data_IF_721737900988
#
_entry.id   IF_721737900988
#
_cell.length_a   1.000
_cell.length_b   1.000
_cell.length_c   1.000
_cell.angle_alpha   90.00
_cell.angle_beta   90.00
_cell.angle_gamma   90.00
#
_symmetry.space_group_name_H-M   'P 1'
#
loop_
_entity.id
_entity.type
_entity.pdbx_description
1 polymer ?
#
# COMPACT_ATOMS: atom_id res chain seq x y z
N UNK A 1 -2.12 -3.07 8.58
CA UNK A 1 -1.04 -3.98 8.76
C UNK A 1 -0.19 -2.89 9.55
N UNK A 2 0.11 -3.56 10.81
CA UNK A 2 1.18 -3.25 11.79
C UNK A 2 2.72 -3.19 11.10
N UNK A 3 3.42 -2.32 11.64
CA UNK A 3 4.91 -2.84 11.05
C UNK A 3 6.05 -1.65 11.58
N UNK A 4 7.16 -2.20 12.35
CA UNK A 4 7.41 -1.28 13.27
C UNK A 4 8.93 -1.12 11.94
N UNK A 5 9.26 -1.37 11.38
CA UNK A 5 10.50 -1.40 10.28
C UNK A 5 9.81 -1.81 9.02
N UNK A 6 10.60 -0.85 7.99
CA UNK A 6 10.34 -0.87 6.54
C UNK A 6 12.06 0.01 5.90
N UNK A 7 11.53 -0.96 4.04
CA UNK A 7 12.83 -0.38 3.55
C UNK A 7 11.95 0.28 2.33
N UNK A 8 12.14 1.39 2.02
CA UNK A 8 11.53 1.54 0.71
C UNK A 8 13.03 1.80 0.06
N UNK A 9 12.91 1.14 -1.20
CA UNK A 9 14.31 1.30 -2.33
C UNK A 9 14.12 2.50 -3.26
N UNK A 10 13.24 3.18 -3.18
CA UNK A 10 12.59 4.26 -4.21
C UNK A 10 12.66 5.50 -3.37
N UNK A 11 12.49 7.05 -3.56
CA UNK A 11 12.14 8.11 -2.83
C UNK A 11 11.46 9.12 -4.67
N UNK A 12 10.23 9.14 -3.99
CA UNK A 12 9.64 9.30 -5.48
C UNK A 12 8.35 7.95 -5.76
N UNK A 13 7.63 8.59 -6.54
CA UNK A 13 6.94 7.26 -7.12
C UNK A 13 6.31 7.34 -8.96
N UNK A 14 6.91 6.77 -9.70
CA UNK A 14 6.47 7.57 -11.35
C UNK A 14 4.47 6.50 -11.42
N UNK A 15 4.17 6.23 -10.00
CA UNK A 15 2.60 5.95 -10.86
C UNK A 15 1.47 7.41 -10.34
N UNK A 16 2.57 8.60 -9.23
CA UNK A 16 1.70 9.48 -9.92
C UNK A 16 0.28 9.50 -9.08
N UNK A 17 -0.27 8.83 -8.12
CA UNK A 17 -1.26 8.69 -7.33
C UNK A 17 -1.10 10.08 -7.26
N UNK A 18 -2.64 10.97 -7.44
CA UNK A 18 -3.12 12.53 -6.96
C UNK A 18 -2.85 12.38 -4.93
N UNK A 19 -3.72 10.92 -4.57
CA UNK A 19 -3.41 10.90 -3.12
C UNK A 19 -2.43 10.69 -2.25
N UNK A 20 -1.53 10.27 -2.98
CA UNK A 20 -0.35 9.84 -1.97
C UNK A 20 0.42 9.88 -1.23
N UNK A 21 0.26 9.71 -0.02
CA UNK A 21 0.48 10.71 1.20
C UNK A 21 2.41 10.84 1.45
N UNK A 22 2.72 10.03 0.26
CA UNK A 22 4.38 10.41 0.77
C UNK A 22 4.92 11.50 -0.08
N UNK A 23 3.95 12.04 -0.90
CA UNK A 23 4.22 13.35 -1.52
C UNK A 23 4.97 14.55 -0.96
N UNK A 24 4.69 14.73 0.45
CA UNK A 24 5.37 15.58 1.30
C UNK A 24 6.93 15.25 1.39
N UNK A 25 7.22 14.12 1.24
CA UNK A 25 8.84 13.30 1.34
C UNK A 25 9.61 14.55 0.40
N UNK A 26 9.51 15.22 -0.59
CA UNK A 26 9.95 16.08 -1.51
C UNK A 26 10.26 16.86 -1.09
N UNK A 27 9.53 17.32 -0.29
CA UNK A 27 9.63 18.90 0.10
C UNK A 27 11.14 18.73 1.33
N UNK A 28 11.67 17.76 1.47
CA UNK A 28 12.63 17.27 2.54
C UNK A 28 14.28 17.41 1.45
N UNK A 29 14.06 17.82 0.27
CA UNK A 29 14.87 17.39 -0.69
C UNK A 29 15.03 19.20 -1.84
N UNK A 30 14.28 20.10 -0.99
CA UNK A 30 13.75 21.21 -2.03
C UNK A 30 13.21 20.74 -3.22
N UNK A 31 12.03 19.39 -3.08
CA UNK A 31 11.69 19.49 -4.46
C UNK A 31 9.78 19.47 -4.43
N UNK A 32 9.18 19.61 -5.56
CA UNK A 32 7.82 19.82 -5.53
C UNK A 32 7.37 18.48 -5.24
N UNK A 33 6.15 18.19 -4.12
CA UNK A 33 5.32 17.37 -4.07
C UNK A 33 4.35 16.94 -4.86
N UNK A 34 4.37 18.04 -5.84
CA UNK A 34 3.92 17.79 -7.19
C UNK A 34 4.31 16.73 -8.27
N UNK A 35 4.86 17.38 -9.16
CA UNK A 35 5.55 16.61 -10.61
C UNK A 35 6.77 16.64 -9.73
N UNK A 36 7.53 16.71 -9.31
CA UNK A 36 9.23 16.23 -9.18
C UNK A 36 8.59 14.66 -8.31
N UNK A 37 7.72 14.77 -7.30
CA UNK A 37 7.56 13.35 -7.22
C UNK A 37 7.43 12.24 -7.85
N UNK A 38 6.89 12.61 -8.85
CA UNK A 38 6.40 11.55 -9.81
C UNK A 38 7.83 11.74 -11.20
N UNK A 39 8.63 12.60 -11.18
CA UNK A 39 9.05 12.26 -12.03
C UNK A 39 10.74 12.57 -11.69
N UNK A 40 11.16 13.18 -10.96
CA UNK A 40 12.37 12.76 -10.07
C UNK A 40 12.76 11.59 -8.97
N UNK A 41 12.97 10.37 -9.46
CA UNK A 41 12.98 9.09 -8.88
C UNK A 41 14.31 9.22 -8.22
N UNK A 42 14.38 9.01 -6.50
CA UNK A 42 16.06 8.59 -5.91
C UNK A 42 15.96 7.15 -5.59
N UNK A 43 17.12 6.31 -6.34
CA UNK A 43 17.08 4.87 -5.78
C UNK A 43 18.12 4.47 -5.09
N UNK A 44 18.00 3.48 -4.34
CA UNK A 44 19.58 2.79 -3.55
C UNK A 44 19.85 1.82 -3.44
N UNK A 45 20.90 2.02 -4.68
CA UNK A 45 21.23 0.87 -5.66
C UNK A 45 22.34 -0.25 -4.05
N UNK A 46 22.65 0.52 -3.27
CA UNK A 46 22.98 -0.28 -2.19
C UNK A 46 22.22 -0.87 -0.94
N UNK A 47 21.04 -1.02 -1.16
CA UNK A 47 19.86 -1.06 0.29
C UNK A 47 20.43 -2.65 0.54
N UNK A 48 20.88 -3.88 -0.50
CA UNK A 48 20.59 -4.95 -0.17
C UNK A 48 22.02 -4.93 0.88
N UNK A 49 22.77 -4.54 0.50
CA UNK A 49 24.45 -4.56 0.94
C UNK A 49 24.09 -3.56 2.64
N UNK A 50 23.42 -2.51 2.38
CA UNK A 50 23.11 -1.76 3.59
C UNK A 50 22.66 -2.51 4.70
N UNK A 51 21.51 -3.28 3.96
CA UNK A 51 20.65 -4.19 4.72
C UNK A 51 21.24 -4.95 5.51
N UNK A 52 21.83 -6.27 5.05
CA UNK A 52 22.86 -7.35 5.42
C UNK A 52 23.79 -6.60 6.43
N UNK A 53 24.54 -5.25 6.57
CA UNK A 53 25.45 -4.73 7.28
C UNK A 53 24.35 -4.22 8.85
N UNK A 54 23.29 -4.09 8.24
CA UNK A 54 22.13 -3.74 9.89
C UNK A 54 21.67 -5.12 10.44
N UNK A 55 21.71 -6.45 9.61
CA UNK A 55 21.34 -7.85 10.18
C UNK A 55 23.08 -8.21 11.01
N UNK A 56 24.00 -7.76 10.57
CA UNK A 56 25.19 -8.21 10.85
C UNK A 56 25.34 -7.91 12.76
N UNK A 57 25.03 -6.59 13.26
CA UNK A 57 24.71 -6.17 14.33
C UNK A 57 24.48 -7.00 15.39
N UNK A 58 25.16 -6.93 16.44
CA UNK A 58 24.71 -7.71 17.40
C UNK A 58 23.82 -7.44 18.29
N UNK A 59 22.98 -6.21 18.30
CA UNK A 59 21.41 -5.82 18.63
C UNK A 59 20.75 -6.18 18.08
N UNK A 60 20.70 -6.56 16.69
CA UNK A 60 20.28 -6.72 15.85
C UNK A 60 18.75 -7.83 16.41
N UNK A 61 17.79 -7.43 16.42
CA UNK A 61 16.31 -8.45 16.30
C UNK A 61 16.05 -8.45 15.44
N UNK A 62 15.39 -9.90 14.99
CA UNK A 62 14.53 -10.57 13.60
C UNK A 62 12.90 -10.31 14.01
N UNK A 63 12.49 -9.14 13.03
CA UNK A 63 10.83 -8.50 13.26
C UNK A 63 10.79 -8.11 11.62
N UNK A 64 9.04 -8.72 11.38
CA UNK A 64 9.25 -8.57 9.91
C UNK A 64 9.47 -7.22 9.08
N UNK A 65 10.03 -6.98 8.12
CA UNK A 65 10.20 -5.52 7.46
C UNK A 65 9.02 -5.70 6.28
N UNK A 66 8.51 -4.41 6.58
CA UNK A 66 7.46 -4.08 4.95
C UNK A 66 8.88 -3.37 4.19
N UNK A 67 8.40 -3.79 2.97
CA UNK A 67 9.33 -3.13 1.37
C UNK A 67 7.64 -2.38 0.98
N UNK A 68 7.56 -1.13 0.34
CA UNK A 68 6.80 -0.42 -0.12
C UNK A 68 5.66 0.14 0.41
N UNK A 69 6.57 0.57 2.07
CA UNK A 69 5.22 1.55 2.99
C UNK A 69 5.34 2.86 2.68
N UNK A 70 5.95 2.99 2.05
CA UNK A 70 6.09 5.09 1.11
C UNK A 70 6.23 4.94 -0.09
N UNK A 71 6.92 4.52 -0.72
CA UNK A 71 6.60 4.46 -2.23
C UNK A 71 6.82 2.70 -3.36
N UNK A 72 5.88 2.64 -4.00
CA UNK A 72 6.15 1.33 -4.76
C UNK A 72 7.08 1.00 -5.30
N UNK A 73 7.57 -0.80 -4.26
CA UNK A 73 8.86 -1.41 -4.82
C UNK A 73 8.78 -1.95 -6.23
N UNK A 74 7.52 -1.38 -6.88
CA UNK A 74 7.48 -2.46 -7.93
C UNK A 74 6.70 -1.29 -9.15
N UNK A 75 6.76 -0.02 -8.79
CA UNK A 75 7.17 1.41 -9.97
C UNK A 75 7.94 0.91 -10.89
N UNK A 76 7.29 1.64 -12.41
CA UNK A 76 7.87 1.37 -13.84
C UNK A 76 10.06 1.18 -13.35
N UNK A 77 10.45 2.61 -12.51
CA UNK A 77 11.64 1.83 -12.28
C UNK A 77 12.75 0.67 -12.25
N UNK A 78 11.41 -0.19 -11.37
CA UNK A 78 12.18 -1.59 -10.72
C UNK A 78 11.82 -2.45 -11.77
N UNK A 79 11.39 -1.96 -13.27
CA UNK A 79 11.77 -3.26 -14.56
C UNK A 79 13.26 -3.67 -14.74
N UNK A 80 13.94 -2.02 -14.61
CA UNK A 80 15.23 -1.84 -14.90
C UNK A 80 16.34 -2.03 -14.09
N UNK A 81 15.70 -1.54 -12.43
CA UNK A 81 16.83 -1.00 -11.69
C UNK A 81 17.14 -2.73 -10.75
N UNK A 82 15.94 -3.69 -10.92
CA UNK A 82 15.81 -4.97 -9.74
C UNK A 82 16.34 -4.72 -8.43
N UNK A 83 16.22 -3.41 -7.76
CA UNK A 83 16.74 -3.53 -6.58
C UNK A 83 15.68 -4.25 -5.35
N UNK A 84 14.33 -4.21 -5.61
CA UNK A 84 13.15 -5.05 -5.05
C UNK A 84 13.54 -6.68 -4.93
N UNK A 85 14.02 -6.96 -5.88
CA UNK A 85 14.45 -8.50 -6.56
C UNK A 85 15.94 -8.86 -5.81
N UNK A 86 16.96 -7.57 -5.42
CA UNK A 86 18.00 -8.29 -5.17
C UNK A 86 17.77 -7.92 -3.24
N UNK A 87 16.81 -7.18 -3.00
CA UNK A 87 16.37 -7.18 -1.61
C UNK A 87 15.63 -8.68 -1.14
N UNK A 88 14.83 -9.49 -2.23
CA UNK A 88 14.14 -10.34 -1.78
C UNK A 88 15.26 -11.63 -1.85
N UNK A 89 15.92 -12.02 -2.55
CA UNK A 89 16.94 -12.53 -2.76
C UNK A 89 17.98 -12.77 -1.38
N UNK A 90 18.11 -11.41 -1.20
CA UNK A 90 18.63 -11.65 0.17
C UNK A 90 17.87 -11.65 1.53
N UNK A 91 16.59 -11.47 1.62
CA UNK A 91 15.44 -12.55 2.36
C UNK A 91 15.48 -13.37 2.40
N UNK A 92 15.64 -14.44 1.42
CA UNK A 92 15.60 -15.71 0.92
C UNK A 92 16.69 -16.40 1.48
N UNK A 93 17.76 -15.69 1.27
CA UNK A 93 18.90 -16.74 1.90
C UNK A 93 19.40 -16.14 3.30
N UNK A 94 19.00 -15.52 3.93
CA UNK A 94 19.20 -15.14 5.33
C UNK A 94 17.57 -15.84 5.47
N UNK A 95 16.59 -15.84 5.29
CA UNK A 95 15.52 -16.70 5.94
C UNK A 95 14.46 -15.34 7.12
N UNK A 96 14.99 -13.98 6.37
CA UNK A 96 14.29 -13.31 6.94
C UNK A 96 12.95 -12.88 6.51
N UNK A 97 11.52 -12.98 7.67
CA UNK A 97 10.54 -12.66 7.28
C UNK A 97 10.21 -11.14 6.93
N UNK A 98 9.53 -10.87 5.48
CA UNK A 98 9.31 -9.89 4.63
C UNK A 98 7.87 -9.44 4.54
N UNK A 99 6.88 -8.23 4.28
CA UNK A 99 5.98 -8.04 3.96
C UNK A 99 5.70 -7.03 2.62
N UNK A 100 5.10 -7.44 1.56
CA UNK A 100 5.38 -6.07 0.41
C UNK A 100 4.24 -5.83 0.30
N UNK A 101 4.09 -4.52 -0.25
CA UNK A 101 3.24 -3.30 -0.18
C UNK A 101 3.16 -3.10 -1.39
N UNK A 102 2.24 -2.99 -2.72
CA UNK A 102 2.06 -2.78 -3.90
C UNK A 102 0.76 -2.82 -4.73
N UNK A 103 0.94 -1.70 -6.07
CA UNK A 103 -0.27 -1.76 -6.60
C UNK A 103 0.38 -2.16 -8.27
N UNK A 104 1.72 -2.42 -8.08
CA UNK A 104 2.37 -2.99 -9.40
C UNK A 104 2.41 -4.31 -9.71
N UNK A 105 1.40 -4.28 -11.21
CA UNK A 105 1.45 -6.16 -11.68
C UNK A 105 3.01 -6.97 -11.55
N UNK A 106 3.58 -5.85 -11.44
CA UNK A 106 5.67 -6.32 -11.79
C UNK A 106 5.98 -7.60 -10.61
N UNK A 107 5.48 -7.06 -9.76
CA UNK A 107 5.43 -8.16 -8.64
C UNK A 107 5.47 -9.92 -8.82
N UNK A 108 4.98 -9.80 -10.02
CA UNK A 108 4.41 -11.32 -10.68
C UNK A 108 5.72 -11.75 -11.29
N UNK A 109 6.96 -10.63 -11.70
CA UNK A 109 8.76 -10.99 -11.83
C UNK A 109 8.99 -11.89 -10.41
N UNK A 110 9.31 -11.77 -9.46
CA UNK A 110 9.59 -12.54 -8.51
C UNK A 110 8.85 -13.33 -7.77
N UNK A 111 7.70 -13.71 -8.46
CA UNK A 111 7.56 -14.67 -8.23
C UNK A 111 7.39 -16.06 -7.83
N UNK A 112 9.09 -16.73 -8.00
CA UNK A 112 9.60 -17.55 -7.72
C UNK A 112 10.78 -17.25 -6.48
N UNK A 113 10.51 -16.08 -5.95
CA UNK A 113 10.95 -15.83 -4.64
C UNK A 113 10.59 -15.85 -3.62
N UNK A 114 9.17 -15.40 -4.31
CA UNK A 114 8.07 -15.00 -3.19
C UNK A 114 7.35 -16.46 -2.77
N UNK A 115 7.36 -17.41 -3.74
CA UNK A 115 6.87 -18.52 -3.41
C UNK A 115 7.60 -19.24 -2.87
N UNK A 116 9.36 -19.62 -2.15
CA UNK A 116 9.66 -20.00 -1.70
C UNK A 116 9.72 -19.10 -0.46
N UNK A 117 9.95 -17.92 -0.24
CA UNK A 117 9.68 -17.41 1.31
C UNK A 117 8.49 -18.11 2.15
N UNK A 118 7.40 -17.83 0.83
CA UNK A 118 6.22 -18.40 1.36
C UNK A 118 6.07 -19.53 2.19
N UNK A 119 6.60 -20.82 1.19
CA UNK A 119 6.81 -22.02 1.88
C UNK A 119 7.26 -21.84 3.20
N UNK A 120 8.26 -20.95 3.53
CA UNK A 120 9.09 -20.99 4.65
C UNK A 120 8.07 -19.81 6.32
N UNK A 121 6.66 -19.45 5.68
CA UNK A 121 5.91 -18.57 6.10
C UNK A 121 6.53 -17.70 6.47
N UNK A 122 7.47 -16.90 5.24
CA UNK A 122 8.88 -15.49 5.38
C UNK A 122 7.81 -14.46 4.90
N UNK A 123 6.54 -14.88 4.09
CA UNK A 123 6.25 -13.77 3.19
C UNK A 123 4.96 -13.45 3.41
N UNK A 124 4.09 -12.07 2.96
CA UNK A 124 2.86 -12.05 2.75
C UNK A 124 2.90 -10.26 1.66
N UNK A 125 2.07 -10.44 0.29
CA UNK A 125 1.89 -9.72 0.00
C UNK A 125 0.49 -8.67 -0.14
N UNK A 126 1.01 -7.87 0.03
CA UNK A 126 -0.70 -6.70 0.50
C UNK A 126 -1.09 -5.96 -1.03
N UNK A 127 -1.82 -6.12 -1.86
CA UNK A 127 -2.08 -5.58 -3.20
C UNK A 127 -2.99 -4.61 -2.69
N UNK A 128 -2.78 -3.13 -3.30
CA UNK A 128 -3.79 -2.42 -3.07
C UNK A 128 -4.78 -2.02 -4.59
N UNK A 129 -5.90 -1.76 -4.59
CA UNK A 129 -6.92 -2.03 -5.42
C UNK A 129 -8.10 -0.74 -4.82
N UNK A 130 -8.07 0.59 -4.77
CA UNK A 130 -8.93 1.47 -4.48
C UNK A 130 -10.41 1.83 -5.04
N UNK A 131 -10.57 1.18 -6.03
CA UNK A 131 -11.30 1.35 -7.18
C UNK A 131 -11.33 0.11 -8.79
N UNK A 132 -12.55 0.19 -8.52
CA UNK A 132 -12.70 -0.98 -9.86
C UNK A 132 -13.18 -0.02 -11.32
N UNK A 133 -13.52 1.20 -10.97
CA UNK A 133 -13.54 1.81 -11.75
C UNK A 133 -12.62 2.44 -12.57
N UNK A 134 -12.68 2.29 -13.98
CA UNK A 134 -11.25 2.51 -15.21
C UNK A 134 -11.07 4.05 -14.81
N UNK A 135 -12.08 4.85 -15.23
CA UNK A 135 -12.10 6.04 -15.62
C UNK A 135 -11.75 6.54 -13.97
N UNK A 136 -12.38 6.73 -13.20
CA UNK A 136 -12.26 7.36 -11.61
C UNK A 136 -10.08 6.77 -11.48
N UNK A 137 -9.75 5.25 -11.50
CA UNK A 137 -9.11 5.18 -11.57
C UNK A 137 -7.50 6.06 -12.43
N UNK A 138 -7.50 6.24 -14.04
CA UNK A 138 -6.77 7.08 -14.87
C UNK A 138 -6.95 8.54 -14.84
N UNK A 139 -7.86 9.14 -13.53
CA UNK A 139 -7.81 10.36 -13.13
C UNK A 139 -6.80 10.65 -11.63
N UNK A 140 -7.21 9.25 -10.67
CA UNK A 140 -6.52 9.21 -9.24
C UNK A 140 -4.93 8.64 -9.68
N UNK A 141 -4.84 7.61 -10.22
CA UNK A 141 -3.75 6.35 -10.36
C UNK A 141 -3.45 6.39 -11.94
N UNK A 142 -2.64 8.00 -12.59
CA UNK A 142 -2.66 7.78 -14.30
C UNK A 142 -2.09 6.27 -14.13
N UNK A 143 -0.54 6.24 -13.72
CA UNK A 143 0.50 5.51 -14.45
C UNK A 143 0.76 3.60 -13.68
N UNK A 144 -0.31 3.12 -12.73
CA UNK A 144 -0.68 2.10 -12.19
C UNK A 144 -1.60 1.41 -13.14
N UNK A 145 -1.28 0.37 -12.74
CA UNK A 145 -1.94 -0.94 -13.48
C UNK A 145 -3.31 -0.61 -13.47
N UNK A 146 -4.17 -1.61 -14.54
CA UNK A 146 -5.77 -1.74 -14.18
C UNK A 146 -5.98 -2.52 -12.75
N UNK A 147 -7.48 -2.22 -12.27
CA UNK A 147 -7.86 -3.13 -11.40
C UNK A 147 -7.67 -4.81 -11.90
N UNK A 148 -8.48 -4.84 -12.94
CA UNK A 148 -8.14 -6.37 -13.41
C UNK A 148 -6.66 -6.76 -13.36
N UNK A 149 -6.01 -6.12 -13.92
CA UNK A 149 -4.57 -6.42 -13.91
C UNK A 149 -3.83 -6.85 -12.12
N UNK A 150 -4.14 -6.07 -11.50
CA UNK A 150 -4.23 -6.10 -9.95
C UNK A 150 -4.54 -7.86 -9.88
N UNK A 151 -6.03 -8.02 -9.96
CA UNK A 151 -6.81 -8.67 -9.59
C UNK A 151 -5.98 -10.23 -9.80
N UNK A 152 -5.65 -10.26 -11.48
CA UNK A 152 -4.34 -10.96 -12.05
C UNK A 152 -3.44 -11.28 -11.03
N UNK A 153 -2.52 -10.31 -10.46
CA UNK A 153 -1.57 -10.48 -10.03
C UNK A 153 -2.04 -11.14 -8.89
N UNK A 154 -2.98 -10.70 -7.88
CA UNK A 154 -3.44 -11.53 -6.60
C UNK A 154 -3.67 -13.01 -7.07
N UNK A 155 -4.40 -13.72 -8.28
CA UNK A 155 -4.66 -14.90 -8.63
C UNK A 155 -3.64 -15.45 -8.69
N UNK A 156 -2.27 -14.89 -9.83
CA UNK A 156 -1.42 -15.42 -9.45
C UNK A 156 -0.39 -15.99 -8.42
N UNK A 157 -0.16 -14.78 -7.46
CA UNK A 157 0.52 -15.03 -6.12
C UNK A 157 -0.52 -16.13 -5.20
N UNK A 158 -1.43 -15.87 -5.64
CA UNK A 158 -2.17 -17.07 -4.41
C UNK A 158 -2.14 -19.04 -5.04
N UNK A 159 -2.24 -18.50 -6.25
CA UNK A 159 -1.88 -20.04 -7.22
C UNK A 159 -0.35 -20.42 -6.76
N UNK A 160 0.46 -19.77 -6.63
CA UNK A 160 1.53 -19.94 -6.14
C UNK A 160 1.95 -20.30 -4.49
N UNK A 161 0.80 -20.42 -3.88
CA UNK A 161 0.83 -20.12 -2.43
C UNK A 161 1.67 -19.41 -1.65
N UNK A 162 1.73 -18.25 -2.34
CA UNK A 162 1.80 -16.52 -1.78
C UNK A 162 0.34 -16.49 -1.03
N UNK A 163 0.86 -16.16 0.16
CA UNK A 163 -0.39 -15.48 1.22
C UNK A 163 -0.59 -14.16 0.64
N UNK A 164 -1.94 -13.52 0.24
CA UNK A 164 -2.18 -12.16 -0.46
C UNK A 164 -3.37 -11.93 0.41
N UNK A 165 -3.11 -10.65 0.52
CA UNK A 165 -4.11 -9.49 1.34
C UNK A 165 -4.37 -8.24 0.30
N UNK A 166 -5.98 -7.71 0.41
CA UNK A 166 -6.02 -6.69 -0.53
C UNK A 166 -6.30 -5.05 0.64
N UNK A 167 -5.45 -4.41 -0.15
CA UNK A 167 -5.80 -2.82 0.95
C UNK A 167 -6.59 -2.13 -0.29
N UNK A 168 -7.47 -1.71 0.85
CA UNK A 168 -9.20 -0.38 -0.08
C UNK A 168 -8.16 0.51 0.40
N UNK A 169 -7.07 1.52 0.11
CA UNK A 169 -6.62 2.22 0.46
C UNK A 169 -6.09 3.02 -1.01
N UNK A 170 -6.54 4.53 -1.38
CA UNK A 170 -7.28 5.63 0.20
C UNK A 170 -9.51 5.10 -0.32
N UNK A 171 -9.52 4.66 0.96
CA UNK A 171 -11.00 4.83 0.62
C UNK A 171 -11.54 6.15 0.51
N UNK A 172 -11.87 7.27 -0.47
CA UNK A 172 -12.45 8.50 -0.17
C UNK A 172 -14.09 8.98 -0.15
N UNK A 173 -14.01 9.40 0.99
CA UNK A 173 -15.87 9.48 0.64
C UNK A 173 -16.17 10.02 -0.05
N UNK A 174 -17.48 9.87 -0.50
CA UNK A 174 -18.29 10.35 -1.67
C UNK A 174 -17.85 10.16 -2.93
N UNK A 175 -16.53 9.53 -2.95
CA UNK A 175 -15.59 9.01 -4.41
C UNK A 175 -15.85 7.63 -4.58
N UNK A 176 -15.00 7.44 -4.25
CA UNK A 176 -15.23 5.38 -4.11
C UNK A 176 -15.85 4.49 -3.06
N UNK A 177 -16.05 5.37 -2.00
CA UNK A 177 -16.93 4.55 -0.45
C UNK A 177 -17.82 3.68 -1.04
N UNK A 178 -18.80 3.72 -2.71
CA UNK A 178 -19.74 3.10 -2.95
C UNK A 178 -19.45 1.74 -3.17
N UNK A 179 -18.03 2.00 -3.77
CA UNK A 179 -17.57 0.12 -4.07
C UNK A 179 -16.92 -0.36 -3.39
N UNK A 180 -16.95 -0.39 -2.08
CA UNK A 180 -16.35 -1.45 -0.90
C UNK A 180 -16.71 -2.60 -0.85
N UNK A 181 -18.18 -3.03 -1.20
CA UNK A 181 -18.67 -3.98 -1.10
C UNK A 181 -18.24 -5.16 -2.07
N UNK A 182 -18.55 -4.09 -3.83
CA UNK A 182 -18.03 -5.21 -4.94
C UNK A 182 -16.03 -5.23 -5.10
N UNK A 183 -15.57 -4.57 -4.68
CA UNK A 183 -14.20 -4.41 -4.40
C UNK A 183 -13.50 -5.91 -3.66
N UNK A 184 -14.08 -5.76 -2.63
CA UNK A 184 -14.09 -6.88 -1.58
C UNK A 184 -14.21 -8.24 -2.15
N UNK A 185 -15.90 -8.20 -3.25
CA UNK A 185 -15.83 -9.24 -3.52
C UNK A 185 -14.86 -9.88 -4.79
N UNK A 186 -14.42 -9.18 -5.42
CA UNK A 186 -14.14 -9.12 -6.80
C UNK A 186 -12.33 -9.86 -5.86
N UNK A 187 -11.50 -9.37 -4.48
CA UNK A 187 -10.40 -9.33 -4.28
C UNK A 187 -10.29 -11.02 -3.36
N UNK A 188 -11.44 -10.99 -3.02
CA UNK A 188 -11.64 -12.50 -2.57
C UNK A 188 -12.09 -13.31 -3.78
N UNK A 189 -12.45 -13.50 -4.55
CA UNK A 189 -12.71 -13.90 -5.36
C UNK A 189 -10.99 -14.29 -6.36
N UNK A 190 -9.87 -13.10 -6.58
CA UNK A 190 -8.56 -13.58 -6.84
C UNK A 190 -7.83 -13.88 -5.71
N UNK A 191 -8.33 -14.97 -4.76
CA UNK A 191 -7.12 -15.54 -3.57
C UNK A 191 -7.35 -14.71 -2.33
N UNK A 192 -7.65 -13.62 -2.04
CA UNK A 192 -7.00 -12.42 -1.31
C UNK A 192 -7.36 -13.65 0.73
N UNK A 193 -6.81 -13.45 1.02
CA UNK A 193 -7.42 -14.11 2.38
C UNK A 193 -7.76 -13.39 3.44
N UNK A 194 -7.20 -12.14 3.25
CA UNK A 194 -7.33 -10.90 4.39
C UNK A 194 -7.29 -9.53 3.67
N UNK A 195 -8.11 -8.68 4.30
CA UNK A 195 -8.57 -7.24 3.89
C UNK A 195 -8.49 -6.40 4.68
N UNK A 196 -7.67 -5.18 4.32
CA UNK A 196 -7.87 -3.96 4.99
C UNK A 196 -8.20 -2.64 4.25
N UNK A 197 -8.22 -1.27 5.16
CA UNK A 197 -8.43 -0.19 4.41
C UNK A 197 -8.08 1.02 4.90
N UNK A 198 -7.81 1.90 3.88
CA UNK A 198 -7.28 3.31 5.06
C UNK A 198 -8.23 4.18 3.82
N UNK A 199 -8.91 5.03 5.12
CA UNK A 199 -9.45 6.16 5.35
C UNK A 199 -8.48 7.11 4.16
N UNK A 200 -8.94 8.11 4.00
CA UNK A 200 -7.99 8.93 2.80
C UNK A 200 -7.86 9.83 3.47
N UNK A 201 -6.40 10.36 3.57
CA UNK A 201 -5.09 11.26 4.73
C UNK A 201 -4.46 12.28 3.36
N UNK A 202 -4.70 13.71 4.31
CA UNK A 202 -4.15 14.74 2.95
C UNK A 202 -3.38 15.26 4.37
N UNK A 203 -2.19 15.08 4.22
CA UNK A 203 -0.75 15.44 5.20
C UNK A 203 0.05 16.78 4.43
N UNK A 204 -0.16 17.84 5.08
CA UNK A 204 0.91 19.32 4.93
C UNK A 204 0.45 19.72 3.35
N UNK A 205 0.53 19.75 2.30
CA UNK A 205 0.75 20.16 0.85
C UNK A 205 0.21 19.29 -0.25
N UNK A 206 -0.18 17.84 0.85
CA UNK A 206 -1.41 17.18 0.00
C UNK A 206 -2.80 17.69 -0.56
N UNK A 207 -3.17 18.37 0.85
CA UNK A 207 -4.45 19.24 0.69
C UNK A 207 -4.50 19.69 -0.51
N UNK A 208 -3.55 20.66 -0.63
CA UNK A 208 -3.74 21.48 -1.83
C UNK A 208 -3.74 20.80 -2.77
N UNK A 209 -3.20 20.22 -3.06
CA UNK A 209 -2.61 19.13 -4.72
C UNK A 209 -4.17 17.99 -4.68
N UNK A 210 -4.94 17.52 -3.56
CA UNK A 210 -6.20 17.18 -3.51
C UNK A 210 -7.10 17.83 -3.65
N UNK A 211 -7.53 19.17 -3.68
CA UNK A 211 -8.24 20.26 -3.89
C UNK A 211 -8.27 20.55 -5.26
N UNK A 212 -7.02 20.64 -5.65
CA UNK A 212 -7.08 21.12 -7.01
C UNK A 212 -7.78 20.26 -7.92
N UNK A 213 -7.31 18.70 -7.41
CA UNK A 213 -7.74 17.76 -8.18
C UNK A 213 -9.32 17.32 -8.25
N UNK A 214 -10.22 17.74 -6.94
CA UNK A 214 -11.22 17.55 -6.59
C UNK A 214 -12.24 19.12 -7.53
N UNK A 215 -11.63 20.38 -7.92
CA UNK A 215 -11.82 21.36 -8.34
C UNK A 215 -11.99 20.75 -9.50
N UNK A 216 -11.13 20.39 -10.05
CA UNK A 216 -11.16 19.65 -12.02
C UNK A 216 -12.08 18.41 -11.65
N UNK A 217 -12.34 17.57 -11.45
CA UNK A 217 -12.78 16.52 -11.78
C UNK A 217 -14.41 16.23 -10.50
N UNK A 218 -14.31 16.81 -9.61
CA UNK A 218 -15.89 16.72 -8.71
C UNK A 218 -16.22 18.07 -8.15
N UNK A 219 -15.73 18.98 -8.99
CA UNK A 219 -16.05 20.38 -8.10
C UNK A 219 -17.51 20.74 -7.52
N UNK A 220 -18.60 19.21 -7.24
CA UNK A 220 -19.91 19.53 -7.19
C UNK A 220 -20.02 18.67 -5.56
N UNK A 221 -18.99 17.61 -5.55
CA UNK A 221 -18.36 16.70 -4.41
C UNK A 221 -17.51 17.43 -4.08
N UNK A 222 -16.40 18.37 -4.12
CA UNK A 222 -15.50 18.99 -3.69
C UNK A 222 -15.24 19.05 -2.49
N UNK A 223 -16.91 20.16 -1.44
CA UNK A 223 -16.67 20.50 0.05
C UNK A 223 -16.82 18.98 0.60
N UNK A 224 -18.24 18.41 0.10
CA UNK A 224 -18.55 17.32 0.85
C UNK A 224 -17.32 16.16 1.16
N UNK A 225 -16.36 15.86 0.41
CA UNK A 225 -15.41 15.49 0.33
C UNK A 225 -14.56 15.75 1.48
N UNK A 226 -13.88 17.02 1.49
CA UNK A 226 -12.79 17.62 2.42
C UNK A 226 -13.87 17.90 3.55
N UNK A 227 -15.08 18.21 3.82
CA UNK A 227 -15.76 18.10 4.92
C UNK A 227 -15.43 16.73 5.79
N UNK A 228 -15.91 15.68 5.23
CA UNK A 228 -16.12 14.32 5.83
C UNK A 228 -14.19 13.77 6.19
N UNK A 229 -13.46 14.37 5.17
CA UNK A 229 -12.07 14.07 5.35
C UNK A 229 -11.37 14.70 6.72
N UNK A 230 -11.95 16.26 6.81
CA UNK A 230 -11.66 16.49 7.86
C UNK A 230 -12.69 16.53 9.13
N UNK A 231 -13.89 16.14 9.53
CA UNK A 231 -14.48 15.30 10.65
C UNK A 231 -13.91 14.09 10.73
N UNK A 232 -13.29 13.20 9.86
CA UNK A 232 -12.66 11.70 10.33
C UNK A 232 -11.31 11.79 10.79
N UNK A 233 -10.41 13.46 10.04
CA UNK A 233 -9.40 13.40 11.40
C UNK A 233 -9.26 14.38 12.48
N UNK A 234 -10.90 14.25 12.82
CA UNK A 234 -10.78 15.24 14.43
C UNK A 234 -10.99 16.66 14.15
N UNK A 235 -11.33 17.22 13.02
CA UNK A 235 -11.29 19.02 12.80
C UNK A 235 -10.56 19.08 12.02
N UNK A 236 -9.38 18.23 11.45
CA UNK A 236 -8.36 18.34 10.36
C UNK A 236 -8.27 17.70 9.21
N UNK A 237 -7.58 17.81 8.26
CA UNK A 237 -7.92 17.06 7.09
C UNK A 237 -6.59 15.91 7.40
N UNK A 238 -6.03 16.19 8.42
CA UNK A 238 -4.74 14.72 8.97
C UNK A 238 -4.68 14.67 10.36
N UNK A 239 -4.70 13.60 10.83
CA UNK A 239 -4.27 13.20 12.52
C UNK A 239 -3.21 12.45 12.07
N UNK A 240 -2.17 12.38 12.78
CA UNK A 240 -0.55 12.15 12.55
C UNK A 240 -1.05 10.67 13.67
N UNK A 241 -2.11 10.56 14.15
CA UNK A 241 -1.78 9.62 15.97
C UNK A 241 -1.87 8.15 15.47
N UNK A 242 -0.87 7.40 16.25
CA UNK A 242 -1.07 5.93 15.31
C UNK A 242 -2.31 5.69 15.55
N UNK A 243 -2.82 4.62 14.92
CA UNK A 243 -3.60 3.52 15.06
C UNK A 243 -5.25 4.30 14.33
N UNK A 244 -5.08 5.82 14.65
CA UNK A 244 -6.29 6.77 14.12
C UNK A 244 -5.98 7.30 12.72
N UNK A 245 -5.18 7.91 12.27
CA UNK A 245 -4.39 7.70 10.91
C UNK A 245 -5.16 6.64 9.86
N UNK A 246 -5.31 5.90 10.29
CA UNK A 246 -5.80 5.06 9.09
C UNK A 246 -7.19 4.85 8.84
N UNK A 247 -7.81 4.68 9.95
CA UNK A 247 -9.30 4.54 9.84
C UNK A 247 -10.39 6.00 9.89
N UNK A 248 -9.73 6.88 10.68
CA UNK A 248 -10.87 8.22 10.88
C UNK A 248 -11.40 7.99 11.93
N UNK A 249 -12.62 8.90 12.28
CA UNK A 249 -13.39 8.87 13.60
C UNK A 249 -14.53 9.71 13.07
N UNK A 250 -15.67 9.26 13.79
CA UNK A 250 -17.19 9.85 13.80
C UNK A 250 -17.95 8.64 13.21
N UNK A 251 -18.85 9.25 12.77
CA UNK A 251 -20.41 8.55 12.51
C UNK A 251 -20.14 8.50 10.90
N UNK A 252 -19.17 9.04 10.47
CA UNK A 252 -19.13 8.64 8.63
C UNK A 252 -18.10 7.75 8.55
N UNK A 253 -16.98 7.09 9.25
CA UNK A 253 -15.77 7.05 9.23
C UNK A 253 -16.54 5.32 9.93
N UNK A 254 -17.09 5.30 10.86
CA UNK A 254 -18.02 4.04 12.18
C UNK A 254 -18.77 3.35 10.90
N UNK A 255 -19.66 4.24 10.22
CA UNK A 255 -20.27 3.52 9.70
C UNK A 255 -19.43 2.72 8.33
N UNK A 256 -18.33 2.97 7.33
CA UNK A 256 -17.51 2.93 6.72
C UNK A 256 -16.64 1.44 7.15
N UNK A 257 -16.26 1.64 8.48
CA UNK A 257 -15.94 0.64 8.98
C UNK A 257 -16.52 -0.74 9.47
N UNK A 258 -17.99 -0.17 9.91
CA UNK A 258 -19.07 -1.36 10.18
C UNK A 258 -19.47 -1.74 8.51
N UNK A 259 -19.48 -1.41 7.92
CA UNK A 259 -19.75 -2.03 6.36
C UNK A 259 -18.49 -2.81 5.69
N UNK A 260 -17.76 -2.27 6.03
CA UNK A 260 -16.26 -2.96 5.35
C UNK A 260 -16.60 -4.14 6.24
N UNK A 261 -15.88 -4.22 7.45
CA UNK A 261 -16.46 -5.85 8.39
C UNK A 261 -17.42 -7.07 8.43
N UNK A 262 -18.39 -5.88 7.84
CA UNK A 262 -19.82 -6.99 7.50
C UNK A 262 -19.43 -7.36 6.18
N UNK A 263 -18.89 -6.88 5.14
CA UNK A 263 -18.43 -7.41 3.86
C UNK A 263 -17.57 -8.65 4.00
N UNK A 264 -16.40 -7.77 4.93
CA UNK A 264 -15.51 -9.16 4.76
C UNK A 264 -15.90 -10.41 5.75
N UNK A 265 -16.60 -10.10 6.65
CA UNK A 265 -17.43 -11.60 7.16
C UNK A 265 -18.11 -12.11 6.39
N UNK A 266 -18.86 -11.54 5.42
CA UNK A 266 -19.43 -12.57 4.49
C UNK A 266 -18.68 -12.95 3.58
N UNK A 267 -17.70 -12.85 2.94
CA UNK A 267 -16.49 -13.34 1.99
C UNK A 267 -15.42 -14.17 3.16
N UNK A 268 -15.63 -14.34 3.86
CA UNK A 268 -14.62 -14.78 5.11
C UNK A 268 -12.95 -14.60 5.17
N UNK A 269 -13.37 -13.19 4.35
CA UNK A 269 -11.65 -12.27 4.46
C UNK A 269 -11.60 -11.87 6.12
N UNK A 270 -10.49 -12.35 6.42
CA UNK A 270 -9.77 -12.03 8.18
C UNK A 270 -9.65 -10.43 7.57
N UNK A 271 -9.95 -9.70 8.72
CA UNK A 271 -9.67 -8.16 9.52
C UNK A 271 -8.90 -7.91 10.32
N UNK A 272 -8.10 -6.63 10.48
CA UNK A 272 -7.01 -6.88 12.03
C UNK A 272 -5.73 -7.55 11.82
N UNK A 273 -5.49 -7.95 13.21
CA UNK A 273 -4.13 -8.40 12.97
C UNK A 273 -3.68 -9.52 12.09
N UNK A 274 -2.76 -9.88 11.37
CA UNK A 274 -2.60 -11.41 11.02
C UNK A 274 -2.71 -12.51 12.30
N UNK A 275 -3.61 -13.59 11.90
CA UNK A 275 -3.78 -15.10 12.83
C UNK A 275 -2.60 -15.86 13.16
N UNK A 276 -1.88 -15.54 12.22
CA UNK A 276 -0.62 -16.35 12.07
C UNK A 276 0.29 -15.30 11.56
N UNK A 277 1.03 -14.98 12.85
CA UNK A 277 2.37 -14.04 12.26
C UNK A 277 3.62 -14.84 11.34
N UNK A 278 4.31 -14.33 10.92
CA UNK A 278 5.08 -14.13 9.98
C UNK A 278 6.68 -15.21 11.15
N UNK A 279 7.23 -15.52 10.66
CA UNK A 279 8.70 -16.77 11.47
C UNK A 279 9.76 -16.20 11.51
N UNK A 280 10.10 -15.65 12.63
CA UNK A 280 11.20 -14.65 12.56
C UNK A 280 12.49 -15.84 13.76
N UNK A 281 11.73 -17.03 13.71
CA UNK A 281 12.81 -18.06 14.25
C UNK A 281 14.01 -18.65 13.42
N UNK A 282 13.82 -18.63 11.88
CA UNK A 282 14.74 -19.11 10.94
C UNK A 282 15.93 -18.32 10.99
N UNK A 283 15.26 -16.81 11.06
CA UNK A 283 16.58 -15.83 10.66
C UNK A 283 17.97 -16.10 11.03
N UNK A 284 18.72 -16.47 10.10
CA UNK A 284 20.39 -16.67 9.88
C UNK A 284 21.02 -15.50 9.87
#
# INVERSE_FOLDING_TARGET
MPFDRSINPYQGCEHGCVYCYARPSHSYLDLSPGLDFETRIFYKPDAAERLLSEWEKKSYECKPIAIGANTDPYQPAEKSLGITRRLLELFLRHRHPVTIITKGHLVVRDLDLLAELARHNLCRVAVSVPTMNDDLKRIMEPRVPSAGSRLRAMRELANAGVPVSALIAPVIPAINDNEIESILASVADAGAQQAHYIFLRLPHELVDIFTAWLDTHFPERRDRVLNLVREAGGGRHYDSRFGRRQTGRGAYADMLGSRFRTACRKLGLEVGEYTHPLDCDQFL
#
